data_IF_532721551114
#
_entry.id   IF_532721551114
#
_cell.length_a   1.000
_cell.length_b   1.000
_cell.length_c   1.000
_cell.angle_alpha   90.00
_cell.angle_beta   90.00
_cell.angle_gamma   90.00
#
_symmetry.space_group_name_H-M   'P 1'
#
loop_
_entity.id
_entity.type
_entity.pdbx_description
1 polymer ?
#
# COMPACT_ATOMS: atom_id res chain seq x y z
N UNK A 1 18.30 13.33 -1.46
CA UNK A 1 17.07 12.79 -1.41
C UNK A 1 16.35 11.77 0.12
N UNK A 2 17.35 10.92 0.75
CA UNK A 2 16.88 10.87 1.76
C UNK A 2 16.66 11.55 3.12
N UNK A 3 17.98 12.73 3.34
CA UNK A 3 17.48 14.17 4.24
C UNK A 3 15.74 14.88 3.59
N UNK A 4 15.54 14.38 2.44
CA UNK A 4 14.20 15.50 2.29
C UNK A 4 12.86 14.49 2.68
N UNK A 5 13.41 13.01 2.53
CA UNK A 5 12.14 12.09 3.42
C UNK A 5 12.04 12.39 4.81
N UNK A 6 12.95 12.03 5.14
CA UNK A 6 13.44 12.74 6.60
C UNK A 6 12.96 13.65 7.77
N UNK A 7 13.00 14.94 6.06
CA UNK A 7 12.09 16.25 6.81
C UNK A 7 10.90 15.88 6.65
N UNK A 8 10.17 15.31 5.28
CA UNK A 8 9.13 15.34 5.31
C UNK A 8 8.63 14.44 6.39
N UNK A 9 9.24 13.21 7.18
CA UNK A 9 8.19 12.31 8.04
C UNK A 9 7.89 13.04 9.15
N UNK A 10 8.90 14.11 9.25
CA UNK A 10 8.89 15.42 10.64
C UNK A 10 7.46 16.00 10.44
N UNK A 11 6.93 16.85 9.50
CA UNK A 11 6.15 17.57 8.90
C UNK A 11 4.58 17.37 9.95
N UNK A 12 3.60 18.20 10.07
CA UNK A 12 2.28 18.08 10.70
C UNK A 12 1.52 16.80 9.36
N UNK A 13 0.31 16.18 9.80
CA UNK A 13 -0.41 15.75 8.52
C UNK A 13 -0.83 16.67 7.75
N UNK A 14 -2.05 17.99 7.87
CA UNK A 14 -2.40 18.60 7.14
C UNK A 14 -1.37 19.35 6.06
N UNK A 15 -0.31 19.54 6.91
CA UNK A 15 0.79 20.21 5.48
C UNK A 15 1.20 18.53 4.44
N UNK A 16 1.54 17.66 5.10
CA UNK A 16 1.50 16.78 4.01
C UNK A 16 0.69 16.28 2.93
N UNK A 17 -0.42 16.60 3.50
CA UNK A 17 -1.94 16.49 2.48
C UNK A 17 -1.67 17.35 1.54
N UNK A 18 -1.62 18.80 1.82
CA UNK A 18 -1.80 19.79 1.05
C UNK A 18 -0.81 19.79 -0.29
N UNK A 19 0.89 19.53 0.52
CA UNK A 19 1.76 19.32 -0.63
C UNK A 19 1.53 18.02 -1.23
N UNK A 20 0.76 17.21 -0.68
CA UNK A 20 0.81 16.16 -1.56
C UNK A 20 -0.43 16.50 -2.37
N UNK A 21 -1.74 17.00 -2.59
CA UNK A 21 -2.63 17.39 -3.06
C UNK A 21 -1.79 18.25 -4.07
N UNK A 22 -1.23 19.07 -4.31
CA UNK A 22 -0.10 20.24 -4.69
C UNK A 22 0.70 18.92 -6.07
N UNK A 23 1.16 18.18 -5.27
CA UNK A 23 2.22 17.34 -6.13
C UNK A 23 1.47 16.47 -6.84
N UNK A 24 0.35 16.14 -6.81
CA UNK A 24 -0.46 15.19 -7.36
C UNK A 24 -0.90 16.05 -8.45
N UNK A 25 -1.48 17.44 -8.59
CA UNK A 25 -1.64 18.33 -9.57
C UNK A 25 -0.77 18.34 -10.30
N UNK A 26 0.48 18.65 -9.49
CA UNK A 26 1.67 19.19 -10.35
C UNK A 26 1.56 17.99 -11.44
N UNK A 27 2.02 16.84 -11.03
CA UNK A 27 2.32 15.23 -11.78
C UNK A 27 1.35 15.69 -13.06
N UNK A 28 -0.04 15.27 -12.57
CA UNK A 28 -0.90 15.35 -13.74
C UNK A 28 -0.73 16.56 -14.76
N UNK A 29 -0.62 17.94 -14.52
CA UNK A 29 -0.21 18.87 -15.16
C UNK A 29 0.86 18.82 -16.00
N UNK A 30 2.46 18.85 -15.47
CA UNK A 30 3.31 18.55 -16.09
C UNK A 30 3.97 17.46 -16.91
N UNK A 31 2.87 16.13 -16.84
CA UNK A 31 3.58 14.84 -17.74
C UNK A 31 1.94 14.64 -18.15
N UNK A 32 2.08 14.61 -19.03
CA UNK A 32 1.41 14.31 -20.43
C UNK A 32 0.65 12.81 -20.82
N UNK A 33 1.92 11.89 -20.38
CA UNK A 33 1.40 10.39 -20.41
C UNK A 33 0.80 10.33 -18.96
N UNK A 34 1.22 10.36 -18.09
CA UNK A 34 0.40 10.64 -16.74
C UNK A 34 -0.97 10.64 -17.05
N UNK A 35 -1.32 12.01 -17.04
CA UNK A 35 -2.37 12.70 -17.36
C UNK A 35 -3.76 12.00 -17.95
N UNK A 36 -2.74 11.38 -19.42
CA UNK A 36 -3.89 10.45 -20.33
C UNK A 36 -4.03 9.04 -19.69
N UNK A 37 -3.14 8.40 -18.97
CA UNK A 37 -3.62 7.47 -18.55
C UNK A 37 -3.82 7.06 -17.46
N UNK A 38 -4.03 8.49 -16.69
CA UNK A 38 -5.09 8.15 -15.21
C UNK A 38 -6.69 8.77 -15.74
N UNK A 39 -6.42 9.76 -16.68
CA UNK A 39 -7.95 10.04 -17.22
C UNK A 39 -8.29 8.27 -17.66
N UNK A 40 -7.66 7.74 -18.86
CA UNK A 40 -8.32 6.76 -19.54
C UNK A 40 -8.66 5.65 -18.05
N UNK A 41 -8.16 5.46 -16.92
CA UNK A 41 -8.03 4.68 -15.65
C UNK A 41 -9.49 5.05 -15.24
N UNK A 42 -10.18 6.20 -15.06
CA UNK A 42 -10.72 7.29 -14.17
C UNK A 42 -12.05 6.81 -14.99
N UNK A 43 -12.04 6.86 -16.72
CA UNK A 43 -13.44 6.90 -17.32
C UNK A 43 -13.52 5.20 -17.60
N UNK A 44 -12.69 4.56 -17.62
CA UNK A 44 -12.75 3.21 -17.41
C UNK A 44 -13.47 2.46 -16.33
N UNK A 45 -13.17 3.45 -15.55
CA UNK A 45 -13.53 2.91 -13.80
C UNK A 45 -15.36 3.45 -13.94
N UNK A 46 -15.90 4.54 -14.63
CA UNK A 46 -16.86 5.14 -14.81
C UNK A 46 -16.92 6.04 -13.59
N UNK A 47 -15.66 6.75 -12.64
CA UNK A 47 -15.23 7.32 -11.53
C UNK A 47 -14.75 8.96 -12.41
N UNK A 48 -16.03 9.34 -13.38
CA UNK A 48 -15.39 10.62 -13.91
C UNK A 48 -15.56 12.03 -12.89
N UNK A 49 -16.63 11.86 -11.96
CA UNK A 49 -17.19 13.26 -11.09
C UNK A 49 -15.85 12.82 -10.17
N UNK A 50 -14.66 11.73 -9.62
CA UNK A 50 -14.01 11.57 -8.68
C UNK A 50 -12.79 11.99 -9.06
N UNK A 51 -12.81 12.11 -10.25
CA UNK A 51 -11.37 12.73 -10.93
C UNK A 51 -10.36 13.65 -10.06
N UNK A 52 -10.82 14.89 -9.97
CA UNK A 52 -10.17 15.95 -9.48
C UNK A 52 -9.74 15.08 -7.76
N UNK A 53 -10.51 14.87 -7.05
CA UNK A 53 -10.65 14.37 -5.72
C UNK A 53 -8.76 13.41 -6.06
N UNK A 54 -9.17 12.53 -6.80
CA UNK A 54 -8.18 10.88 -7.17
C UNK A 54 -6.85 11.73 -7.51
N UNK A 55 -6.90 12.59 -8.13
CA UNK A 55 -5.44 13.06 -8.42
C UNK A 55 -5.05 13.62 -7.07
N UNK A 56 -5.00 14.43 -6.93
CA UNK A 56 -5.28 14.69 -4.98
C UNK A 56 -4.77 13.63 -4.13
N UNK A 57 -5.72 13.25 -4.22
CA UNK A 57 -5.35 11.74 -3.03
C UNK A 57 -4.23 11.06 -3.25
N UNK A 58 -3.75 10.50 -4.68
CA UNK A 58 -2.79 9.79 -5.38
C UNK A 58 -1.18 10.83 -5.08
N UNK A 59 -1.26 12.05 -4.88
CA UNK A 59 0.08 12.84 -4.12
C UNK A 59 -0.44 12.63 -2.95
N UNK A 60 -0.98 12.71 -2.31
CA UNK A 60 -1.28 12.68 -0.82
C UNK A 60 -0.49 10.98 -0.24
N UNK A 61 -1.11 10.43 -1.02
CA UNK A 61 -0.63 8.59 -0.70
C UNK A 61 0.78 9.13 -1.23
N UNK A 62 1.67 9.34 -1.93
CA UNK A 62 2.70 9.49 -1.85
C UNK A 62 3.78 10.26 -0.51
N UNK A 63 2.84 11.12 -0.33
CA UNK A 63 3.54 11.98 0.91
C UNK A 63 3.38 11.41 2.50
N UNK A 64 2.41 10.77 2.49
CA UNK A 64 2.18 10.22 3.74
C UNK A 64 3.43 8.91 4.12
N UNK A 65 4.06 8.25 2.57
CA UNK A 65 5.05 7.25 3.20
C UNK A 65 6.19 7.75 4.19
N UNK A 66 6.93 9.10 3.48
CA UNK A 66 7.87 8.88 4.63
C UNK A 66 7.60 8.89 6.02
N UNK A 67 6.17 8.97 6.37
CA UNK A 67 5.98 9.47 7.84
C UNK A 67 5.53 8.07 8.07
N UNK A 68 4.76 7.00 7.07
CA UNK A 68 4.50 5.26 7.58
C UNK A 68 6.11 5.41 8.13
N UNK A 69 7.26 5.37 6.80
CA UNK A 69 8.13 4.26 6.83
C UNK A 69 8.66 5.16 8.07
N UNK A 70 9.32 5.93 8.36
CA UNK A 70 10.68 6.83 9.30
C UNK A 70 9.77 7.16 10.79
N UNK A 71 8.80 7.44 10.75
CA UNK A 71 8.04 7.33 12.40
C UNK A 71 7.81 6.20 12.90
N UNK A 72 8.03 6.31 14.51
CA UNK A 72 8.02 4.65 15.26
C UNK A 72 6.19 4.22 14.88
N UNK A 73 6.51 2.79 14.72
CA UNK A 73 5.53 2.18 14.51
C UNK A 73 4.37 2.41 15.18
N UNK A 74 4.60 2.47 16.62
CA UNK A 74 3.29 3.14 17.63
C UNK A 74 2.64 4.14 16.97
N UNK A 75 3.49 5.24 17.15
CA UNK A 75 2.84 7.01 16.76
C UNK A 75 2.29 6.76 15.10
N UNK A 76 2.92 6.25 14.35
CA UNK A 76 1.89 5.38 13.16
C UNK A 76 1.03 5.05 13.12
N UNK A 77 0.35 3.66 13.66
CA UNK A 77 -0.32 3.11 14.09
C UNK A 77 -2.08 4.06 14.78
N UNK A 78 -1.08 4.83 16.17
CA UNK A 78 -1.89 5.61 17.04
C UNK A 78 -2.71 7.01 15.88
N UNK A 79 -2.67 6.83 14.49
CA UNK A 79 -3.37 7.73 13.70
C UNK A 79 -4.31 7.17 12.63
N UNK A 80 -4.34 5.84 12.99
CA UNK A 80 -5.92 5.14 12.30
C UNK A 80 -6.88 4.98 13.81
N UNK A 81 -7.59 6.35 13.03
CA UNK A 81 -8.87 6.27 14.04
C UNK A 81 -10.25 5.66 14.02
N UNK A 82 -10.10 4.64 12.89
CA UNK A 82 -11.46 3.75 12.82
C UNK A 82 -11.02 2.33 12.01
N UNK A 83 -11.15 1.52 12.33
CA UNK A 83 -11.13 -0.04 11.69
C UNK A 83 -12.59 -0.50 11.87
N UNK A 84 -12.96 -0.85 10.41
CA UNK A 84 -14.17 -1.75 9.95
C UNK A 84 -13.73 -3.41 10.13
N UNK A 85 -14.41 -4.36 10.53
CA UNK A 85 -14.52 -5.73 10.23
C UNK A 85 -13.26 -6.12 11.19
N UNK A 86 -12.88 -5.32 12.42
CA UNK A 86 -11.34 -6.05 13.02
C UNK A 86 -11.68 -7.13 13.26
N UNK A 87 -12.83 -7.32 14.02
CA UNK A 87 -13.60 -9.01 14.18
C UNK A 87 -13.38 -10.01 13.31
N UNK A 88 -13.37 -10.14 12.24
CA UNK A 88 -12.85 -10.85 11.15
C UNK A 88 -12.05 -11.38 11.54
N UNK A 89 -10.18 -10.43 12.00
CA UNK A 89 -9.24 -10.42 11.69
C UNK A 89 -9.15 -11.42 13.27
N UNK A 90 -9.89 -11.10 14.38
CA UNK A 90 -9.58 -11.72 15.94
C UNK A 90 -10.32 -13.20 15.56
N UNK A 91 -11.60 -13.37 14.50
CA UNK A 91 -11.93 -14.60 14.97
C UNK A 91 -11.33 -15.06 13.65
N UNK A 92 -10.56 -14.96 13.02
CA UNK A 92 -9.55 -15.90 12.05
C UNK A 92 -8.35 -16.39 12.82
N UNK A 93 -7.93 -15.15 13.74
CA UNK A 93 -6.61 -15.90 14.82
C UNK A 93 -7.26 -16.74 15.91
N UNK A 94 -8.28 -16.66 16.12
CA UNK A 94 -8.63 -17.95 16.83
C UNK A 94 -9.14 -19.66 16.24
N UNK A 95 -9.55 -19.20 14.76
CA UNK A 95 -9.17 -20.60 14.09
C UNK A 95 -7.99 -21.22 14.25
N UNK A 96 -6.46 -20.75 14.84
CA UNK A 96 -5.26 -20.78 14.06
C UNK A 96 -4.74 -20.85 12.79
N UNK A 97 -5.70 -20.62 11.83
CA UNK A 97 -4.74 -20.47 10.37
C UNK A 97 -4.55 -19.38 10.06
N UNK A 98 -3.28 -19.32 8.83
CA UNK A 98 -3.10 -18.00 8.58
C UNK A 98 -3.67 -17.34 7.90
N UNK A 99 -3.43 -16.11 7.54
CA UNK A 99 -4.23 -14.94 7.18
C UNK A 99 -4.20 -14.44 5.67
N UNK A 100 -4.42 -14.36 4.82
CA UNK A 100 -4.02 -13.50 3.34
C UNK A 100 -4.86 -13.12 3.47
N UNK A 101 -4.48 -11.13 3.62
CA UNK A 101 -4.45 -9.85 3.34
C UNK A 101 -4.78 -9.79 1.91
N UNK A 102 -5.65 -9.23 1.07
CA UNK A 102 -5.72 -8.73 -0.20
C UNK A 102 -5.79 -6.95 0.07
N UNK A 103 -4.85 -6.35 -0.22
CA UNK A 103 -4.48 -4.70 0.07
C UNK A 103 -4.63 -4.20 -1.48
N UNK A 104 -5.58 -3.64 -2.33
CA UNK A 104 -5.15 -2.64 -3.46
C UNK A 104 -4.63 -1.71 -3.04
N UNK A 105 -4.23 -1.20 -4.24
CA UNK A 105 -3.05 0.16 -4.27
C UNK A 105 -3.96 1.18 -4.02
N UNK A 106 -4.85 1.22 -3.08
CA UNK A 106 -5.86 2.39 -2.84
C UNK A 106 -5.53 3.11 -1.78
N UNK A 107 -5.54 4.64 -1.33
CA UNK A 107 -5.35 5.32 -0.66
C UNK A 107 -3.97 5.12 0.36
N UNK A 108 -3.85 4.88 1.55
CA UNK A 108 -2.46 5.12 2.01
C UNK A 108 -2.24 3.69 2.65
N UNK A 109 -2.68 2.99 1.55
CA UNK A 109 -2.96 0.89 1.69
C UNK A 109 -1.54 0.71 2.82
N UNK A 110 -0.56 1.06 2.76
CA UNK A 110 0.64 0.72 3.65
C UNK A 110 0.62 0.96 5.45
N UNK A 111 -0.26 1.45 5.49
CA UNK A 111 -0.82 1.88 7.02
C UNK A 111 -1.46 0.54 7.45
N UNK A 112 -2.09 -0.17 6.60
CA UNK A 112 -3.10 -1.67 7.01
C UNK A 112 -1.50 -2.70 7.08
N UNK A 113 -0.91 -2.98 6.90
CA UNK A 113 0.56 -4.00 7.28
C UNK A 113 1.16 -3.64 8.62
N UNK A 114 1.68 -2.28 8.97
CA UNK A 114 1.80 -1.73 10.02
C UNK A 114 0.68 -1.91 11.08
N UNK A 115 -0.33 -1.58 10.89
CA UNK A 115 -1.87 -1.48 11.84
C UNK A 115 -1.89 -3.20 12.77
N UNK A 116 -1.71 -4.04 11.14
CA UNK A 116 -1.53 -5.32 11.75
C UNK A 116 -0.63 -5.74 12.48
N UNK A 117 1.03 -5.44 12.07
CA UNK A 117 2.36 -6.06 12.37
C UNK A 117 2.39 -5.80 13.72
N UNK A 118 1.52 -4.13 14.68
CA UNK A 118 2.15 -4.33 15.94
C UNK A 118 1.79 -4.94 16.89
N UNK A 119 0.61 -6.22 16.34
CA UNK A 119 0.26 -6.75 17.19
C UNK A 119 0.52 -8.56 17.00
N UNK A 120 0.62 -9.04 15.46
CA UNK A 120 1.25 -10.27 15.46
C UNK A 120 2.19 -10.27 14.14
N UNK A 121 2.99 -11.32 13.74
CA UNK A 121 3.79 -11.42 12.62
C UNK A 121 3.12 -11.56 11.06
N UNK A 122 3.66 -10.70 10.49
CA UNK A 122 3.29 -10.66 8.72
C UNK A 122 4.16 -10.84 8.31
N UNK A 123 4.06 -11.04 6.94
CA UNK A 123 4.88 -11.51 5.48
C UNK A 123 4.35 -10.97 4.28
N UNK A 124 4.68 -9.36 3.86
CA UNK A 124 4.83 -9.47 2.26
C UNK A 124 5.47 -9.47 1.25
N UNK A 125 5.19 -9.60 0.12
CA UNK A 125 5.87 -9.09 -1.15
C UNK A 125 6.73 -8.46 -1.31
N UNK A 126 7.82 -8.00 -1.95
CA UNK A 126 8.26 -6.91 -1.71
C UNK A 126 9.44 -6.77 -2.74
N UNK A 127 9.38 -6.02 -4.13
CA UNK A 127 10.56 -5.93 -4.79
C UNK A 127 11.47 -4.90 -4.40
N UNK A 128 12.95 -5.00 -4.61
CA UNK A 128 13.62 -3.78 -4.03
C UNK A 128 13.40 -2.62 -5.35
N UNK A 129 13.61 -1.42 -4.69
CA UNK A 129 13.30 -0.49 -5.79
C UNK A 129 14.54 -0.26 -6.34
N UNK A 130 13.92 0.57 -7.79
CA UNK A 130 14.90 1.10 -8.77
C UNK A 130 16.03 1.73 -8.53
N UNK A 131 15.58 2.77 -7.40
CA UNK A 131 16.32 3.56 -6.24
C UNK A 131 17.08 3.22 -5.03
N UNK A 132 18.73 2.77 -5.15
CA UNK A 132 18.80 2.19 -4.23
C UNK A 132 18.65 3.15 -3.02
N UNK A 133 18.96 4.09 -2.98
CA UNK A 133 18.25 4.93 -1.40
C UNK A 133 16.84 4.97 -0.90
N UNK A 134 16.43 4.25 -1.27
CA UNK A 134 14.72 3.79 -0.98
C UNK A 134 14.98 2.42 0.27
N UNK A 135 15.51 1.38 -0.57
CA UNK A 135 15.64 0.55 0.39
C UNK A 135 16.19 0.37 1.52
N UNK A 136 16.85 1.20 2.06
CA UNK A 136 17.13 0.98 3.46
C UNK A 136 15.97 1.99 4.50
N UNK A 137 15.65 2.86 3.71
CA UNK A 137 14.21 3.75 4.35
C UNK A 137 12.55 2.79 4.56
N UNK A 138 12.74 1.78 3.59
CA UNK A 138 11.92 0.71 3.40
C UNK A 138 11.93 0.21 5.08
N UNK A 139 13.23 -0.06 4.77
CA UNK A 139 13.73 -1.05 6.16
C UNK A 139 13.76 -0.65 7.18
N UNK A 140 13.88 0.42 7.39
CA UNK A 140 13.70 1.24 8.96
C UNK A 140 12.14 1.25 9.36
N UNK A 141 11.36 1.54 8.15
CA UNK A 141 9.83 1.74 8.84
C UNK A 141 9.25 0.60 8.72
N UNK A 142 10.18 -0.30 9.04
CA UNK A 142 9.47 -2.09 9.40
C UNK A 142 9.56 -2.32 11.13
N UNK A 143 8.06 -2.47 11.62
CA UNK A 143 8.08 -2.76 13.09
C UNK A 143 8.75 -4.34 12.97
N UNK A 144 8.67 -4.75 14.31
CA UNK A 144 9.62 -6.22 14.22
C UNK A 144 9.30 -7.38 13.69
N UNK A 145 7.54 -7.19 13.32
CA UNK A 145 6.66 -8.30 13.32
C UNK A 145 6.72 -8.22 11.89
N UNK A 146 7.08 -6.96 10.74
CA UNK A 146 6.50 -7.20 9.41
C UNK A 146 7.85 -7.34 8.58
N UNK A 147 7.77 -8.74 8.58
CA UNK A 147 8.64 -9.55 7.18
C UNK A 147 8.73 -9.35 5.71
N UNK A 148 9.82 -8.86 4.85
CA UNK A 148 9.96 -9.32 4.05
C UNK A 148 10.21 -10.86 2.65
N UNK A 149 9.26 -10.90 2.04
CA UNK A 149 9.87 -11.94 0.62
C UNK A 149 9.84 -11.42 -0.87
N UNK A 150 11.02 -11.81 -1.08
CA UNK A 150 11.02 -11.10 -2.66
C UNK A 150 10.00 -11.27 -3.50
N UNK A 151 10.13 -10.51 -4.24
CA UNK A 151 8.76 -10.92 -5.27
C UNK A 151 9.39 -11.75 -6.51
N UNK A 152 9.80 -12.89 -5.90
CA UNK A 152 9.97 -13.95 -6.86
C UNK A 152 9.50 -15.38 -6.11
N UNK A 153 9.56 -16.84 -7.17
CA UNK A 153 9.34 -17.99 -6.30
C UNK A 153 9.55 -18.42 -5.09
N UNK A 154 10.79 -17.76 -4.87
CA UNK A 154 11.42 -17.80 -3.21
C UNK A 154 10.25 -17.33 -2.15
N UNK A 155 9.89 -15.79 -3.09
CA UNK A 155 9.41 -15.02 -1.97
C UNK A 155 7.67 -16.12 -1.70
N UNK A 156 7.43 -16.54 -2.79
CA UNK A 156 5.85 -17.25 -3.14
C UNK A 156 6.23 -18.45 -1.79
N UNK A 157 7.30 -18.97 -1.86
CA UNK A 157 7.27 -19.84 -0.61
C UNK A 157 7.20 -19.74 0.60
N UNK A 158 8.29 -18.18 0.93
CA UNK A 158 8.46 -18.16 1.89
C UNK A 158 6.51 -17.38 2.39
N UNK A 159 5.90 -16.85 1.43
CA UNK A 159 4.63 -16.83 2.07
C UNK A 159 3.07 -18.25 2.87
N UNK A 160 3.67 -19.16 1.30
CA UNK A 160 3.22 -20.37 1.50
C UNK A 160 3.73 -21.10 3.30
N UNK A 161 4.73 -20.59 3.47
CA UNK A 161 5.21 -21.37 4.46
C UNK A 161 4.70 -20.62 6.32
N UNK A 162 4.36 -18.99 5.80
CA UNK A 162 3.88 -18.00 6.62
C UNK A 162 2.39 -18.64 7.23
N UNK A 163 1.76 -18.75 6.32
CA UNK A 163 0.18 -19.13 6.04
C UNK A 163 0.31 -20.51 6.70
N UNK A 164 0.69 -21.82 6.40
CA UNK A 164 1.06 -22.65 6.78
C UNK A 164 1.31 -22.68 8.42
N UNK A 165 2.51 -21.40 9.13
CA UNK A 165 2.34 -21.15 10.45
C UNK A 165 1.03 -20.36 11.38
N UNK A 166 0.24 -20.30 10.14
CA UNK A 166 -0.36 -18.96 11.49
C UNK A 166 -0.16 -17.99 11.30
N UNK A 167 0.75 -17.73 10.18
CA UNK A 167 0.98 -15.82 10.15
C UNK A 167 0.09 -15.61 9.15
N UNK A 168 0.25 -14.48 9.45
CA UNK A 168 -0.50 -13.47 8.22
C UNK A 168 0.54 -13.31 7.03
N UNK A 169 0.07 -12.91 5.49
CA UNK A 169 0.35 -12.98 4.42
C UNK A 169 -0.11 -11.62 3.71
N UNK A 170 0.47 -10.51 3.06
CA UNK A 170 0.08 -9.34 3.06
C UNK A 170 0.11 -9.54 1.25
N UNK A 171 -0.62 -9.10 0.41
CA UNK A 171 -0.57 -9.37 -1.11
C UNK A 171 -1.53 -8.03 -1.84
N UNK A 172 -0.89 -7.53 -2.48
CA UNK A 172 -1.56 -6.35 -3.45
C UNK A 172 -2.16 -7.00 -4.93
N UNK A 173 -3.19 -7.10 -4.70
CA UNK A 173 -3.80 -8.06 -6.02
C UNK A 173 -4.33 -7.86 -7.15
N UNK A 174 -3.89 -6.17 -7.50
CA UNK A 174 -4.34 -5.50 -8.39
C UNK A 174 -3.42 -4.90 -9.66
N UNK A 175 -2.09 -5.59 -9.51
CA UNK A 175 -0.78 -5.15 -10.81
C UNK A 175 -0.99 -5.94 -11.66
N UNK A 176 -0.57 -6.16 -13.34
CA UNK A 176 -0.40 -6.75 -14.23
C UNK A 176 1.00 -7.55 -13.79
N UNK A 177 1.39 -8.70 -13.58
CA UNK A 177 2.19 -9.71 -12.92
C UNK A 177 3.70 -9.75 -14.20
N UNK A 178 4.54 -10.16 -13.98
CA UNK A 178 5.64 -10.37 -15.23
C UNK A 178 5.06 -11.00 -16.88
N UNK A 179 5.25 -10.88 -17.78
CA UNK A 179 5.05 -10.91 -18.93
C UNK A 179 5.29 -12.58 -18.84
N UNK A 180 4.17 -13.22 -19.23
CA UNK A 180 3.83 -14.77 -19.34
C UNK A 180 3.58 -15.01 -17.47
N UNK A 181 3.24 -14.58 -16.91
CA UNK A 181 2.99 -14.78 -15.65
C UNK A 181 1.19 -14.56 -15.18
N UNK A 182 0.64 -15.30 -14.61
CA UNK A 182 -0.75 -15.35 -14.16
C UNK A 182 -1.94 -15.25 -15.30
N UNK A 183 -3.00 -15.25 -15.17
CA UNK A 183 -4.17 -16.00 -15.77
C UNK A 183 -4.76 -14.53 -16.32
N UNK A 184 -5.46 -14.56 -17.62
CA UNK A 184 -6.59 -13.24 -18.28
C UNK A 184 -7.80 -13.63 -17.46
N UNK A 185 -8.19 -12.64 -16.63
CA UNK A 185 -9.63 -12.49 -15.89
C UNK A 185 -10.34 -11.16 -16.18
N UNK A 186 -11.85 -10.98 -16.21
CA UNK A 186 -12.39 -9.82 -16.21
C UNK A 186 -11.78 -9.32 -15.14
N UNK A 187 -11.70 -7.55 -15.27
CA UNK A 187 -11.62 -6.68 -14.18
C UNK A 187 -12.45 -6.01 -14.14
N UNK A 188 -13.14 -5.32 -13.69
CA UNK A 188 -14.25 -4.19 -13.61
C UNK A 188 -14.51 -3.70 -12.44
N UNK A 189 -14.26 -2.74 -11.99
CA UNK A 189 -14.60 -1.93 -11.08
C UNK A 189 -15.69 -1.13 -10.43
N UNK A 190 -16.85 -1.38 -11.74
CA UNK A 190 -18.11 -1.05 -11.88
C UNK A 190 -18.74 -2.57 -11.19
N UNK A 191 -19.72 -2.83 -10.38
CA UNK A 191 -20.24 -4.00 -9.59
C UNK A 191 -21.18 -4.01 -10.76
N UNK A 192 -21.33 -5.70 -11.23
CA UNK A 192 -22.21 -6.23 -12.10
C UNK A 192 -23.31 -5.72 -11.87
N UNK A 193 -24.06 -4.95 -12.83
CA UNK A 193 -25.70 -5.03 -12.58
C UNK A 193 -26.18 -5.98 -12.74
N UNK A 194 -27.19 -6.17 -11.94
CA UNK A 194 -27.99 -7.38 -11.16
C UNK A 194 -28.82 -7.79 -12.43
#
# INVERSE_FOLDING_TARGET
MAALFRLLSRLPLPLLHNLGALSGWLAWLLSGTYRRNFSAHIAQAGMIEAKTAAIAEAGKALLELPKIWLRPQDEVVARVVKVSGWDLVEDAWRTGRGILFLTPHLGCFEITAQYYAVRKPMTVLYRRPKQDWLAPLIEEGRGANLKLAPADLSGVRRLLKALKSGEAVGMLPDQVPGKGEGAWLPFSVVPPTP
#
